data_IF_949170190443
#
_entry.id   IF_949170190443
#
_cell.length_a   1.000
_cell.length_b   1.000
_cell.length_c   1.000
_cell.angle_alpha   90.00
_cell.angle_beta   90.00
_cell.angle_gamma   90.00
#
_symmetry.space_group_name_H-M   'P 1'
#
loop_
_entity.id
_entity.type
_entity.pdbx_description
1 polymer ?
#
# COMPACT_ATOMS: atom_id res chain seq x y z
N UNK A 1 -1.85 39.29 -7.82
CA UNK A 1 -1.60 38.63 -6.65
C UNK A 1 -1.36 37.06 -6.38
N UNK A 2 -0.29 36.29 -6.56
CA UNK A 2 -0.92 34.95 -6.69
C UNK A 2 -0.45 34.24 -5.14
N UNK A 3 -1.65 33.66 -4.89
CA UNK A 3 -1.06 33.15 -3.56
C UNK A 3 0.40 31.80 -4.00
N UNK A 4 1.34 31.94 -3.14
CA UNK A 4 2.64 31.04 -3.03
C UNK A 4 1.98 29.80 -2.84
N UNK A 5 1.73 28.78 -3.27
CA UNK A 5 1.88 27.34 -2.80
C UNK A 5 3.16 27.30 -2.08
N UNK A 6 2.51 26.95 -0.83
CA UNK A 6 3.62 26.44 -0.06
C UNK A 6 4.56 25.60 -0.73
N UNK A 7 5.50 25.76 -1.11
CA UNK A 7 6.71 24.83 -1.39
C UNK A 7 6.85 23.16 -0.55
N UNK A 8 6.59 22.26 -1.61
CA UNK A 8 6.55 21.02 -0.91
C UNK A 8 8.41 20.61 -0.76
N UNK A 9 9.01 21.14 0.24
CA UNK A 9 10.45 21.05 0.18
C UNK A 9 11.02 19.57 -0.30
N UNK A 10 11.24 19.08 -1.31
CA UNK A 10 11.96 18.10 -2.13
C UNK A 10 11.04 16.52 -1.86
N UNK A 11 10.03 16.78 -2.09
CA UNK A 11 8.87 15.38 -2.20
C UNK A 11 9.17 15.35 -3.13
N UNK A 12 9.25 14.06 -4.02
CA UNK A 12 8.81 13.56 -5.37
C UNK A 12 7.66 13.47 -5.84
N UNK A 13 7.10 13.30 -6.82
CA UNK A 13 5.35 13.27 -7.29
C UNK A 13 5.50 11.80 -7.64
N UNK A 14 4.74 11.30 -7.46
CA UNK A 14 4.46 9.75 -7.42
C UNK A 14 5.19 9.01 -8.50
N UNK A 15 5.34 9.50 -9.67
CA UNK A 15 5.74 8.90 -11.08
C UNK A 15 7.59 9.27 -10.70
N UNK A 16 7.49 10.57 -10.21
CA UNK A 16 8.73 10.52 -10.13
C UNK A 16 9.57 9.27 -8.81
N UNK A 17 9.17 9.22 -7.64
CA UNK A 17 9.07 8.26 -6.66
C UNK A 17 9.49 6.60 -6.94
N UNK A 18 8.03 6.07 -8.08
CA UNK A 18 8.10 5.44 -8.87
C UNK A 18 9.22 4.63 -9.74
N UNK A 19 9.81 5.83 -10.78
CA UNK A 19 10.65 6.40 -11.68
C UNK A 19 12.10 5.54 -10.64
N UNK A 20 12.78 6.28 -9.80
CA UNK A 20 13.42 6.09 -8.97
C UNK A 20 13.24 4.20 -8.41
N UNK A 21 12.25 4.19 -8.45
CA UNK A 21 11.89 2.84 -7.54
C UNK A 21 12.86 2.08 -8.62
N UNK A 22 12.17 1.64 -9.70
CA UNK A 22 11.79 1.39 -11.10
C UNK A 22 13.55 0.81 -11.49
N UNK A 23 14.28 2.52 -11.53
CA UNK A 23 15.69 1.83 -12.25
C UNK A 23 16.40 1.22 -10.61
N UNK A 24 15.76 1.00 -9.74
CA UNK A 24 16.75 -0.05 -8.35
C UNK A 24 16.24 -1.32 -8.67
N UNK A 25 14.91 -1.47 -8.74
CA UNK A 25 13.96 -2.68 -9.01
C UNK A 25 14.09 -3.45 -9.87
N UNK A 26 14.22 -2.75 -11.43
CA UNK A 26 14.47 -3.41 -12.65
C UNK A 26 12.76 -2.99 -13.23
N UNK A 27 11.99 -2.43 -12.63
CA UNK A 27 11.01 -2.10 -13.29
C UNK A 27 10.46 -0.79 -14.11
N UNK A 28 9.91 -1.40 -15.11
CA UNK A 28 9.22 -0.32 -16.08
C UNK A 28 8.11 0.47 -15.28
N UNK A 29 8.67 1.80 -15.54
CA UNK A 29 7.02 2.72 -15.03
C UNK A 29 6.29 3.40 -15.92
N UNK A 30 5.20 3.11 -15.93
CA UNK A 30 4.19 3.85 -16.92
C UNK A 30 3.28 5.07 -16.09
N UNK A 31 3.36 6.12 -16.50
CA UNK A 31 2.94 7.58 -15.82
C UNK A 31 1.57 7.14 -16.25
N UNK A 32 0.13 7.38 -15.96
CA UNK A 32 -1.09 7.61 -16.49
C UNK A 32 -1.78 8.66 -16.02
N UNK A 33 -0.92 9.83 -15.36
CA UNK A 33 -1.53 10.80 -14.69
C UNK A 33 -1.02 11.22 -14.24
N UNK A 34 -1.00 12.54 -13.08
CA UNK A 34 -0.41 13.21 -12.15
C UNK A 34 -1.26 12.23 -11.01
N UNK A 35 -1.98 11.65 -10.55
CA UNK A 35 -2.25 10.38 -9.33
C UNK A 35 -2.47 9.69 -9.90
N UNK A 36 -2.23 8.70 -10.78
CA UNK A 36 -2.20 7.61 -11.89
C UNK A 36 -1.08 6.90 -12.03
N UNK A 37 -0.52 5.91 -11.96
CA UNK A 37 0.77 5.43 -12.27
C UNK A 37 0.87 3.80 -12.12
N UNK A 38 1.39 3.20 -12.76
CA UNK A 38 1.83 1.74 -13.20
C UNK A 38 3.35 1.18 -13.25
N UNK A 39 3.54 0.33 -12.39
CA UNK A 39 5.11 0.10 -12.36
C UNK A 39 4.83 -1.83 -12.84
N UNK A 40 5.38 -2.35 -13.60
CA UNK A 40 5.76 -4.14 -13.65
C UNK A 40 7.08 -3.92 -14.61
N UNK A 41 7.38 -5.70 -14.10
CA UNK A 41 8.45 -5.83 -13.97
C UNK A 41 9.04 -7.38 -13.68
N UNK A 42 9.76 -7.56 -13.26
CA UNK A 42 10.50 -9.29 -12.92
C UNK A 42 11.62 -9.06 -11.69
N UNK A 43 10.83 -9.59 -10.37
CA UNK A 43 12.00 -9.37 -8.88
C UNK A 43 11.67 -10.86 -9.02
N UNK A 44 13.14 -11.10 -8.61
CA UNK A 44 13.10 -12.58 -7.57
C UNK A 44 12.25 -13.99 -8.98
N UNK A 45 12.37 -13.58 -10.50
CA UNK A 45 11.68 -14.18 -11.51
C UNK A 45 10.17 -14.58 -11.63
N UNK A 46 9.60 -13.47 -10.49
CA UNK A 46 7.78 -13.29 -10.68
C UNK A 46 7.96 -12.00 -11.38
N UNK A 47 6.77 -11.77 -11.78
CA UNK A 47 6.12 -10.96 -12.38
C UNK A 47 5.40 -10.30 -11.40
N UNK A 48 5.82 -8.91 -10.94
CA UNK A 48 5.49 -8.16 -10.64
C UNK A 48 4.53 -6.77 -10.76
N UNK A 49 3.45 -6.42 -10.32
CA UNK A 49 2.70 -5.19 -10.63
C UNK A 49 2.25 -4.44 -9.63
N UNK A 50 2.40 -3.51 -9.75
CA UNK A 50 1.77 -2.49 -8.77
C UNK A 50 1.47 -1.20 -9.56
N UNK A 51 -0.21 -0.86 -9.19
CA UNK A 51 -0.67 0.20 -9.88
C UNK A 51 -1.67 1.06 -8.48
N UNK A 52 -1.41 2.40 -9.27
CA UNK A 52 -1.76 3.52 -8.26
C UNK A 52 -2.68 4.36 -8.65
N UNK A 53 -3.90 4.34 -7.84
CA UNK A 53 -5.03 5.41 -8.70
C UNK A 53 -5.40 6.22 -7.07
N UNK A 54 -5.50 7.95 -7.31
CA UNK A 54 -5.70 8.95 -7.01
C UNK A 54 -7.17 9.17 -7.08
N UNK A 55 -8.17 9.19 -6.45
CA UNK A 55 -9.22 10.26 -6.64
C UNK A 55 -8.63 11.47 -6.78
N UNK A 56 -8.94 12.23 -8.03
CA UNK A 56 -9.28 13.52 -8.61
C UNK A 56 -9.81 14.40 -7.52
N UNK A 57 -9.68 15.39 -6.81
CA UNK A 57 -10.44 16.44 -6.51
C UNK A 57 -11.46 16.99 -7.69
N UNK A 58 -12.60 17.14 -7.54
CA UNK A 58 -12.77 17.22 -9.03
C UNK A 58 -12.49 18.88 -9.64
N UNK A 59 -11.66 18.60 -10.64
CA UNK A 59 -12.08 19.91 -11.46
C UNK A 59 -13.25 19.43 -12.68
N UNK A 60 -14.34 19.81 -13.17
CA UNK A 60 -15.10 20.23 -14.23
C UNK A 60 -16.27 19.68 -14.50
N UNK A 61 -17.07 18.99 -13.73
CA UNK A 61 -18.20 18.83 -13.50
C UNK A 61 -19.44 18.71 -12.46
N UNK A 62 -19.08 19.19 -11.64
CA UNK A 62 -20.28 19.54 -10.18
C UNK A 62 -20.44 20.93 -10.13
N UNK A 63 -20.17 21.63 -11.12
CA UNK A 63 -21.00 23.11 -11.11
C UNK A 63 -22.51 23.58 -11.92
N UNK A 64 -22.26 22.58 -12.66
CA UNK A 64 -24.05 22.59 -13.48
C UNK A 64 -25.05 22.39 -12.89
N UNK A 65 -25.21 21.23 -11.86
CA UNK A 65 -26.36 20.68 -11.61
C UNK A 65 -26.89 20.63 -10.09
N UNK A 66 -26.07 21.06 -9.04
CA UNK A 66 -26.25 21.08 -7.74
C UNK A 66 -26.51 22.69 -7.56
N UNK A 67 -27.24 23.25 -7.21
CA UNK A 67 -27.88 24.59 -6.66
C UNK A 67 -27.19 23.88 -5.02
N UNK A 68 -27.02 25.24 -4.19
CA UNK A 68 -27.22 25.03 -2.63
C UNK A 68 -26.97 23.77 -1.64
N UNK A 69 -26.05 23.16 -1.80
CA UNK A 69 -25.32 23.04 -0.40
C UNK A 69 -23.85 23.49 -0.09
N UNK A 70 -23.28 24.22 0.63
CA UNK A 70 -22.16 24.44 0.88
C UNK A 70 -21.79 23.35 1.81
N UNK A 71 -21.08 22.64 0.64
CA UNK A 71 -19.83 21.80 0.75
C UNK A 71 -18.95 22.17 1.70
N UNK A 72 -18.93 22.11 2.91
CA UNK A 72 -17.34 22.51 3.62
C UNK A 72 -16.57 21.91 3.38
N UNK A 73 -15.71 23.05 2.62
CA UNK A 73 -14.47 22.66 2.53
C UNK A 73 -13.08 21.73 3.19
N UNK A 74 -14.17 21.57 4.43
CA UNK A 74 -12.97 20.65 5.80
C UNK A 74 -12.62 19.28 5.60
N UNK A 75 -14.00 18.57 4.94
CA UNK A 75 -14.58 17.20 4.57
C UNK A 75 -13.92 16.29 3.21
N UNK A 76 -13.41 17.54 2.54
CA UNK A 76 -12.73 16.82 0.58
C UNK A 76 -11.24 15.51 1.17
N UNK A 77 -11.37 14.89 1.82
CA UNK A 77 -10.15 13.28 1.96
C UNK A 77 -10.01 13.03 0.54
N UNK A 78 -8.93 13.02 0.30
CA UNK A 78 -8.32 12.54 -0.63
C UNK A 78 -8.44 10.87 -0.88
N UNK A 79 -8.94 10.56 -1.54
CA UNK A 79 -8.70 8.96 -1.61
C UNK A 79 -8.08 8.17 -1.90
N UNK A 80 -7.07 7.11 -2.26
CA UNK A 80 -6.35 6.35 -2.95
C UNK A 80 -6.78 5.03 -2.76
N UNK A 81 -6.25 4.67 -3.74
CA UNK A 81 -6.24 2.88 -4.45
C UNK A 81 -4.81 2.37 -4.58
N UNK A 82 -4.44 1.08 -4.42
CA UNK A 82 -3.05 0.82 -4.13
C UNK A 82 -3.48 -1.04 -4.63
N UNK A 83 -2.58 -1.30 -6.16
CA UNK A 83 -2.86 -2.86 -5.97
C UNK A 83 -1.42 -3.48 -6.03
N UNK A 84 -1.04 -4.06 -5.60
CA UNK A 84 0.77 -4.46 -5.69
C UNK A 84 0.43 -6.03 -5.98
N UNK A 85 0.59 -6.69 -6.66
CA UNK A 85 0.55 -8.42 -7.42
C UNK A 85 2.09 -8.81 -7.61
N UNK A 86 1.99 -9.73 -7.13
CA UNK A 86 3.28 -10.79 -7.37
C UNK A 86 2.73 -11.92 -7.84
N UNK A 87 3.12 -12.42 -9.18
CA UNK A 87 2.88 -13.75 -9.60
C UNK A 87 3.65 -15.13 -8.92
N UNK A 88 2.43 -16.04 -8.92
CA UNK A 88 2.75 -17.43 -8.59
C UNK A 88 1.92 -18.64 -9.86
N UNK A 89 2.33 -19.75 -9.14
CA UNK A 89 2.06 -21.06 -9.89
C UNK A 89 1.28 -21.38 -8.84
N UNK A 90 1.24 -21.46 -7.81
CA UNK A 90 0.20 -21.87 -6.71
C UNK A 90 -0.04 -23.68 -7.40
N UNK A 91 0.48 -24.70 -7.83
CA UNK A 91 0.03 -25.63 -7.85
C UNK A 91 -1.05 -26.36 -6.96
N UNK A 92 -0.97 -26.01 -6.26
CA UNK A 92 -1.70 -26.67 -5.14
C UNK A 92 -3.42 -26.18 -4.98
N UNK A 93 -3.86 -25.04 -5.87
CA UNK A 93 -4.68 -24.31 -5.88
C UNK A 93 -5.38 -23.69 -4.69
N UNK A 94 -4.57 -23.02 -3.64
CA UNK A 94 -4.84 -22.88 -2.65
C UNK A 94 -5.47 -21.41 -2.97
N UNK A 95 -6.89 -20.97 -2.17
CA UNK A 95 -7.26 -19.57 -2.65
C UNK A 95 -7.54 -19.12 -1.27
N UNK A 96 -7.02 -17.97 -0.62
CA UNK A 96 -8.08 -17.52 0.51
C UNK A 96 -7.41 -15.97 0.64
N UNK A 97 -7.25 -15.89 2.26
CA UNK A 97 -7.13 -14.00 2.33
C UNK A 97 -5.82 -14.44 3.89
N UNK A 98 -5.21 -13.53 3.81
CA UNK A 98 -4.26 -13.74 5.36
C UNK A 98 -4.39 -11.83 5.64
N UNK A 99 -4.96 -12.12 6.84
CA UNK A 99 -4.99 -10.69 7.42
C UNK A 99 -3.85 -10.38 8.75
N UNK A 100 -3.07 -9.32 8.61
CA UNK A 100 -2.48 -8.73 9.76
C UNK A 100 -3.49 -7.79 10.38
N UNK A 101 -4.47 -7.41 11.16
CA UNK A 101 -4.64 -6.84 12.16
C UNK A 101 -4.78 -6.32 13.52
N UNK A 102 -5.15 -4.97 14.30
CA UNK A 102 -5.21 -4.95 15.50
C UNK A 102 -6.74 -5.60 15.93
N UNK A 103 -6.26 -6.15 16.81
CA UNK A 103 -7.57 -7.15 17.28
C UNK A 103 -7.48 -5.65 18.82
N UNK A 104 -8.91 -4.89 18.88
CA UNK A 104 -9.18 -3.82 19.87
C UNK A 104 -9.48 -4.76 21.02
N UNK A 105 -9.95 -6.09 21.08
CA UNK A 105 -10.58 -6.75 22.13
C UNK A 105 -9.73 -7.88 22.78
N UNK A 106 -8.13 -7.50 22.16
CA UNK A 106 -6.97 -8.24 22.73
C UNK A 106 -6.86 -7.16 24.05
N UNK A 107 -6.53 -7.93 25.15
CA UNK A 107 -5.89 -8.12 26.56
C UNK A 107 -4.19 -7.04 26.41
N UNK A 108 -4.06 -7.51 25.38
CA UNK A 108 -2.25 -6.41 25.20
C UNK A 108 -2.52 -5.54 24.88
N UNK A 109 -4.12 -5.21 23.87
CA UNK A 109 -4.19 -4.19 23.15
C UNK A 109 -4.18 -2.57 24.15
N UNK A 110 -3.15 -1.76 23.91
CA UNK A 110 -3.53 -0.34 24.52
C UNK A 110 -3.48 1.17 23.70
N UNK A 111 -4.55 1.59 24.14
CA UNK A 111 -4.78 2.47 22.99
C UNK A 111 -3.46 4.14 23.05
N UNK A 112 -3.24 4.04 24.27
CA UNK A 112 -2.43 5.12 24.99
C UNK A 112 -0.78 4.78 24.30
N UNK A 113 -0.67 3.54 24.14
CA UNK A 113 0.83 3.17 23.51
C UNK A 113 0.98 2.59 22.47
N UNK A 114 1.60 3.71 21.42
CA UNK A 114 2.00 3.38 19.85
C UNK A 114 2.60 2.35 20.15
N UNK A 115 2.20 0.84 20.31
CA UNK A 115 3.03 -0.22 19.37
C UNK A 115 2.18 -0.69 18.72
N UNK A 116 2.77 -1.23 17.06
CA UNK A 116 2.27 -1.75 15.97
C UNK A 116 1.81 -3.63 16.38
N UNK A 117 2.47 -4.09 17.26
CA UNK A 117 2.24 -5.94 17.69
C UNK A 117 1.24 -5.79 18.79
N UNK A 118 1.00 -4.47 19.30
CA UNK A 118 0.41 -4.74 20.43
C UNK A 118 -1.16 -5.24 20.08
N UNK A 119 -1.43 -6.17 20.86
CA UNK A 119 -2.98 -6.50 20.13
C UNK A 119 -3.19 -6.91 18.85
N UNK A 120 -1.97 -6.91 18.04
CA UNK A 120 -2.28 -7.71 16.50
C UNK A 120 -1.97 -9.21 16.64
N UNK A 121 -3.07 -9.91 15.57
CA UNK A 121 -2.81 -11.06 15.07
C UNK A 121 -2.94 -10.95 13.77
N UNK A 122 -2.21 -12.28 12.83
CA UNK A 122 -2.21 -12.45 11.72
C UNK A 122 -3.04 -13.45 11.92
N UNK A 123 -4.45 -13.74 10.69
CA UNK A 123 -5.28 -14.69 10.74
C UNK A 123 -5.46 -15.30 9.26
N UNK A 124 -5.75 -16.18 9.23
CA UNK A 124 -6.48 -16.68 7.44
C UNK A 124 -7.60 -17.48 7.34
N UNK A 125 -7.92 -16.78 6.12
CA UNK A 125 -9.25 -17.42 5.78
C UNK A 125 -9.28 -18.09 4.10
N UNK A 126 -9.04 -19.24 4.23
CA UNK A 126 -9.20 -20.53 5.51
C UNK A 126 -8.23 -20.75 6.14
N UNK A 127 -8.57 -21.14 7.54
CA UNK A 127 -7.55 -21.57 8.35
C UNK A 127 -6.15 -21.96 8.13
N UNK A 128 -6.40 -23.30 6.99
CA UNK A 128 -5.69 -24.07 6.22
C UNK A 128 -4.58 -23.52 5.79
N UNK A 129 -4.88 -21.82 5.12
CA UNK A 129 -3.95 -21.68 4.38
C UNK A 129 -2.80 -20.84 5.08
N UNK A 130 -3.10 -20.28 6.41
CA UNK A 130 -1.76 -20.25 7.33
C UNK A 130 -0.98 -21.58 7.94
N UNK A 131 -1.13 -22.49 7.79
CA UNK A 131 -0.27 -23.39 8.02
C UNK A 131 0.74 -24.05 6.18
N UNK A 132 -0.36 -23.39 4.92
CA UNK A 132 0.92 -23.56 3.66
C UNK A 132 1.37 -22.57 3.24
N UNK A 133 0.83 -21.00 4.00
CA UNK A 133 1.79 -19.90 3.05
C UNK A 133 2.46 -19.31 4.13
N UNK A 134 2.09 -19.59 5.39
CA UNK A 134 2.68 -18.74 6.58
C UNK A 134 3.73 -19.04 6.86
N UNK A 135 5.56 -18.36 6.61
CA UNK A 135 6.40 -19.18 7.44
C UNK A 135 6.52 -18.49 8.65
N UNK A 136 7.34 -18.70 9.53
CA UNK A 136 7.46 -18.02 10.70
C UNK A 136 8.00 -16.33 10.29
N UNK A 137 8.89 -16.50 9.22
CA UNK A 137 9.79 -15.07 8.82
C UNK A 137 8.65 -14.42 8.30
N UNK A 138 7.79 -14.52 7.48
CA UNK A 138 6.16 -13.65 7.08
C UNK A 138 5.46 -13.60 8.18
N UNK A 139 5.31 -14.45 8.70
CA UNK A 139 4.61 -14.41 9.85
C UNK A 139 4.71 -12.68 11.05
N UNK A 140 6.04 -13.23 11.51
CA UNK A 140 6.97 -12.22 12.27
C UNK A 140 6.90 -10.82 11.67
N UNK A 141 7.61 -10.54 10.51
CA UNK A 141 6.72 -9.72 9.02
C UNK A 141 5.51 -8.91 9.01
N UNK A 142 4.77 -9.93 9.33
CA UNK A 142 3.29 -9.20 9.11
C UNK A 142 2.83 -8.44 10.74
N UNK A 143 3.47 -9.48 11.68
CA UNK A 143 3.22 -8.81 12.77
C UNK A 143 3.82 -7.38 13.02
N UNK A 144 4.98 -7.51 12.41
CA UNK A 144 5.23 -5.66 12.41
C UNK A 144 4.75 -4.67 11.85
N UNK A 145 3.71 -4.73 10.57
CA UNK A 145 3.39 -3.90 10.62
C UNK A 145 2.25 -2.83 10.77
N UNK A 146 2.84 -1.55 10.43
CA UNK A 146 1.66 -0.48 11.19
C UNK A 146 0.24 -0.40 10.96
N UNK A 147 -0.31 -0.81 10.03
CA UNK A 147 -1.31 -0.51 9.49
C UNK A 147 -2.40 -2.21 9.44
N UNK A 148 -3.71 -1.78 9.03
CA UNK A 148 -4.39 -3.25 9.12
C UNK A 148 -4.30 -4.07 7.74
N UNK A 149 -3.61 -5.17 7.55
CA UNK A 149 -3.53 -5.39 5.83
C UNK A 149 -4.07 -6.55 5.55
N UNK A 150 -4.53 -6.66 4.46
CA UNK A 150 -5.17 -7.80 3.81
C UNK A 150 -4.64 -8.29 2.61
N UNK A 151 -3.66 -9.53 2.72
CA UNK A 151 -3.26 -10.16 1.52
C UNK A 151 -3.74 -11.37 0.94
N UNK A 152 -4.39 -11.53 -0.64
CA UNK A 152 -4.96 -11.98 -0.91
C UNK A 152 -4.33 -13.34 -1.78
N UNK A 153 -4.35 -14.70 -1.83
CA UNK A 153 -3.85 -15.61 -2.11
C UNK A 153 -5.06 -15.90 -3.17
N UNK A 154 -4.73 -15.73 -4.35
CA UNK A 154 -5.16 -15.83 -5.59
C UNK A 154 -4.48 -17.51 -6.66
N UNK A 155 -5.64 -17.34 -7.67
CA UNK A 155 -5.12 -18.76 -8.36
C UNK A 155 -4.00 -18.61 -9.24
N UNK A 156 -2.83 -17.31 -9.07
CA UNK A 156 -1.79 -17.06 -9.93
C UNK A 156 -1.42 -15.88 -9.44
N UNK A 157 -1.66 -15.92 -8.07
CA UNK A 157 -0.85 -14.19 -7.69
C UNK A 157 -1.18 -13.91 -6.01
N UNK A 158 0.05 -13.67 -5.52
CA UNK A 158 -0.66 -13.14 -4.27
C UNK A 158 -0.75 -11.51 -4.70
N UNK A 159 -1.33 -10.98 -3.88
CA UNK A 159 -2.26 -9.69 -4.77
C UNK A 159 -2.26 -8.69 -2.66
N UNK A 160 -2.04 -7.25 -3.04
CA UNK A 160 -2.43 -6.39 -1.69
C UNK A 160 -3.48 -5.59 -2.44
N UNK A 161 -5.05 -5.75 -2.57
CA UNK A 161 -5.88 -4.37 -2.89
C UNK A 161 -6.24 -3.43 -1.23
N UNK A 162 -5.81 -2.58 -1.75
CA UNK A 162 -5.54 -1.77 -0.42
C UNK A 162 -6.17 -0.12 -0.89
N UNK A 163 -7.24 0.27 0.12
CA UNK A 163 -7.76 1.74 -0.07
C UNK A 163 -7.34 2.72 0.93
N UNK A 164 -6.83 3.87 0.70
CA UNK A 164 -6.48 5.07 1.78
C UNK A 164 -7.20 5.76 1.43
N UNK A 165 -7.45 7.11 2.67
CA UNK A 165 -7.92 8.39 2.75
C UNK A 165 -6.43 9.30 3.33
N UNK A 166 -6.43 10.37 2.56
CA UNK A 166 -5.80 11.35 2.88
C UNK A 166 -6.37 12.70 3.49
N UNK A 167 -5.57 13.26 4.43
CA UNK A 167 -5.59 14.83 4.44
C UNK A 167 -5.92 15.93 2.77
N UNK A 168 -6.94 16.26 2.39
CA UNK A 168 -6.72 17.39 1.35
C UNK A 168 -5.20 18.34 1.85
N UNK A 169 -4.76 18.52 0.12
CA UNK A 169 -3.45 19.32 0.25
C UNK A 169 -2.79 18.85 0.62
N UNK A 170 -2.13 18.13 1.43
CA UNK A 170 -0.73 18.02 2.56
C UNK A 170 0.28 17.67 1.73
N UNK A 171 0.20 17.95 0.13
CA UNK A 171 1.21 17.46 -0.71
C UNK A 171 1.47 15.94 -1.25
N UNK A 172 1.78 15.74 -2.58
CA UNK A 172 1.60 14.66 -2.64
C UNK A 172 1.39 13.05 -1.69
N UNK A 173 0.85 13.04 -1.19
CA UNK A 173 0.21 12.60 0.47
C UNK A 173 -0.20 11.49 -0.24
N UNK A 174 0.21 10.50 -1.40
CA UNK A 174 -0.03 8.76 -1.68
C UNK A 174 0.90 8.15 -0.79
N UNK A 175 2.07 8.58 -1.22
CA UNK A 175 3.23 7.85 -0.33
C UNK A 175 3.41 8.11 1.06
N UNK A 176 2.65 9.23 1.92
CA UNK A 176 1.82 8.86 2.97
C UNK A 176 0.54 7.53 3.54
N UNK A 177 -0.13 7.65 2.49
CA UNK A 177 -1.24 7.25 2.71
C UNK A 177 -1.42 5.57 2.11
N UNK A 178 -0.60 5.18 1.37
CA UNK A 178 -0.57 3.74 0.75
C UNK A 178 0.37 3.37 1.48
N UNK A 179 -0.34 1.93 1.95
CA UNK A 179 0.51 0.77 2.77
C UNK A 179 1.57 0.46 2.51
N UNK A 180 2.04 0.02 0.95
CA UNK A 180 3.08 -0.15 0.56
C UNK A 180 4.24 0.97 0.77
N UNK A 181 4.25 1.49 0.81
CA UNK A 181 5.20 3.23 1.41
C UNK A 181 5.51 3.23 2.44
N UNK A 182 4.94 2.66 3.41
CA UNK A 182 5.27 2.61 4.95
C UNK A 182 6.24 1.74 5.11
N UNK A 183 7.12 2.46 6.04
CA UNK A 183 8.33 1.64 6.30
C UNK A 183 8.09 1.22 7.45
N UNK A 184 8.73 -0.05 8.25
CA UNK A 184 8.53 -0.41 9.52
C UNK A 184 10.13 -0.06 10.01
N UNK A 185 10.53 0.71 10.70
CA UNK A 185 11.54 1.24 11.03
C UNK A 185 11.42 2.67 11.69
N UNK A 186 12.22 3.58 12.07
CA UNK A 186 12.55 5.02 12.16
C UNK A 186 12.62 5.46 10.49
N UNK A 187 11.65 6.19 9.71
CA UNK A 187 11.74 6.44 8.33
C UNK A 187 12.60 7.21 8.19
N UNK A 188 13.33 7.41 7.50
CA UNK A 188 14.29 8.34 6.46
C UNK A 188 13.72 9.80 6.58
N UNK A 189 14.17 11.14 5.99
CA UNK A 189 13.44 12.20 5.43
C UNK A 189 13.04 12.01 4.11
N UNK A 190 12.56 13.03 3.86
CA UNK A 190 12.32 12.83 2.42
C UNK A 190 13.45 13.51 1.38
N UNK A 191 13.67 13.05 0.39
CA UNK A 191 13.07 12.14 -0.56
C UNK A 191 13.04 10.40 -0.25
N UNK A 192 13.97 10.09 0.44
CA UNK A 192 13.99 8.85 0.64
C UNK A 192 12.91 7.54 1.25
N UNK A 193 12.11 8.53 2.07
CA UNK A 193 11.13 8.04 3.02
C UNK A 193 9.94 7.09 1.89
N UNK A 194 10.24 8.21 0.24
CA UNK A 194 9.37 7.44 -0.82
C UNK A 194 9.71 6.06 -1.26
N UNK A 195 10.92 5.55 -1.09
CA UNK A 195 12.01 4.24 -1.69
C UNK A 195 11.95 3.22 -0.65
N UNK A 196 11.66 3.48 0.41
CA UNK A 196 12.34 2.59 0.95
C UNK A 196 11.13 1.50 1.79
N UNK A 197 9.67 1.70 1.56
CA UNK A 197 8.29 0.83 1.78
C UNK A 197 8.23 -0.11 0.72
N UNK A 198 7.77 0.22 -0.84
CA UNK A 198 8.07 -0.87 -1.91
C UNK A 198 8.55 -1.83 -2.13
N UNK A 199 10.03 -1.79 -1.91
CA UNK A 199 11.08 -2.86 -1.70
C UNK A 199 10.44 -4.00 -0.58
N UNK A 200 10.30 -3.57 0.08
CA UNK A 200 10.03 -4.41 1.83
C UNK A 200 8.67 -5.58 1.63
N UNK A 201 7.67 -4.44 0.66
CA UNK A 201 6.57 -5.33 0.72
C UNK A 201 6.19 -6.38 -0.62
N UNK A 202 7.29 -5.64 -1.90
CA UNK A 202 7.38 -6.62 -2.49
C UNK A 202 7.99 -7.93 -1.99
N UNK A 203 9.45 -7.69 -1.37
CA UNK A 203 10.04 -9.04 -0.83
C UNK A 203 8.97 -9.57 -0.15
N UNK A 204 8.12 -9.29 0.78
CA UNK A 204 6.98 -9.88 1.71
C UNK A 204 6.05 -10.79 0.65
N UNK A 205 5.98 -10.12 -0.62
CA UNK A 205 4.72 -10.99 -1.38
C UNK A 205 5.52 -11.61 -2.12
N UNK A 206 6.84 -11.70 -2.20
CA UNK A 206 7.29 -12.76 -3.00
C UNK A 206 7.55 -13.84 -2.47
N UNK A 207 7.99 -13.68 -1.07
CA UNK A 207 8.44 -14.82 0.29
C UNK A 207 6.62 -15.55 0.54
N UNK A 208 5.95 -14.86 0.50
CA UNK A 208 4.69 -15.48 0.05
C UNK A 208 4.12 -16.71 -1.03
N UNK A 209 4.52 -15.40 -2.22
CA UNK A 209 4.18 -16.10 -3.39
C UNK A 209 5.55 -18.06 -3.27
N UNK A 210 6.53 -17.25 -3.21
CA UNK A 210 7.33 -19.09 -3.02
C UNK A 210 7.18 -19.90 -1.94
N UNK A 211 6.51 -19.48 -0.58
CA UNK A 211 5.94 -20.38 0.03
C UNK A 211 4.54 -21.17 -0.31
N UNK A 212 3.29 -20.31 -1.59
CA UNK A 212 2.34 -21.36 -2.51
C UNK A 212 2.67 -21.81 -3.34
N UNK A 213 4.18 -21.89 -4.04
CA UNK A 213 4.58 -22.91 -4.85
C UNK A 213 5.42 -23.99 -4.75
N UNK A 214 5.25 -23.95 -3.05
CA UNK A 214 5.92 -25.44 -2.66
C UNK A 214 4.65 -26.33 -2.43
#
# INVERSE_FOLDING_TARGET
MTMARKDNDGEPTLAQAWAMLGGRLGLVVEERGERSMRAHGNIRGRVVTVEIEGDAVGKGFARFLFGVNTISSRNRREKWHTVLTVGCANPHGITGAIQSAVDVHDPAWNPREYNPRNGRNVRSDPPELANRVLTAETYERLMSVTDDVLVHVLPTAICIDHHATALPGSGANYVAGSVIHHYQGAPPPWPERALVGPPWWIDLLCDLADAVDR
#
